data_IF_142529318435
#
_entry.id   IF_142529318435
#
_cell.length_a   1.000
_cell.length_b   1.000
_cell.length_c   1.000
_cell.angle_alpha   90.00
_cell.angle_beta   90.00
_cell.angle_gamma   90.00
#
_symmetry.space_group_name_H-M   'P 1'
#
loop_
_entity.id
_entity.type
_entity.pdbx_description
1 polymer ?
#
# COMPACT_ATOMS: atom_id res chain seq x y z
N UNK A 1 -1.80 -2.51 13.30
CA UNK A 1 -0.62 -1.40 12.33
C UNK A 1 0.14 -0.96 13.37
N UNK A 2 1.14 -0.77 12.39
CA UNK A 2 2.42 -0.46 13.45
C UNK A 2 1.87 1.55 13.73
N UNK A 3 3.03 1.37 14.43
CA UNK A 3 3.35 3.25 14.90
C UNK A 3 3.35 4.24 13.60
N UNK A 4 3.12 5.03 13.51
CA UNK A 4 3.93 6.25 12.12
C UNK A 4 5.78 6.27 13.19
N UNK A 5 6.47 6.25 11.77
CA UNK A 5 8.08 6.22 11.91
C UNK A 5 8.32 7.35 10.96
N UNK A 6 9.50 8.37 11.28
CA UNK A 6 9.83 8.69 9.92
C UNK A 6 10.68 7.92 8.84
N UNK A 7 10.61 7.84 7.83
CA UNK A 7 11.44 6.75 7.67
C UNK A 7 11.48 7.38 5.51
N UNK A 8 12.35 7.35 4.84
CA UNK A 8 12.34 7.89 3.18
C UNK A 8 11.91 9.37 3.62
N UNK A 9 12.48 10.40 4.49
CA UNK A 9 11.86 11.97 4.66
C UNK A 9 10.55 11.91 4.10
N UNK A 10 9.60 10.84 4.58
CA UNK A 10 8.48 11.12 5.38
C UNK A 10 7.73 10.70 6.36
N UNK A 11 6.77 10.86 7.05
CA UNK A 11 5.82 10.09 7.89
C UNK A 11 5.02 8.91 7.44
N UNK A 12 5.24 7.64 8.23
CA UNK A 12 5.17 6.32 7.17
C UNK A 12 4.62 5.27 8.15
N UNK A 13 3.76 4.56 7.67
CA UNK A 13 3.44 3.60 8.48
C UNK A 13 3.94 2.14 7.94
N UNK A 14 4.51 1.28 8.40
CA UNK A 14 4.03 0.06 8.10
C UNK A 14 2.61 -0.86 8.03
N UNK A 15 2.80 -1.88 7.01
CA UNK A 15 1.67 -2.95 7.06
C UNK A 15 2.44 -4.02 7.27
N UNK A 16 1.80 -4.85 7.89
CA UNK A 16 2.21 -6.25 8.32
C UNK A 16 1.53 -7.56 7.41
N UNK A 17 1.91 -7.04 6.36
CA UNK A 17 1.58 -8.10 5.02
C UNK A 17 0.29 -7.88 4.46
N UNK A 18 -0.80 -6.97 5.82
CA UNK A 18 -1.85 -7.04 4.96
C UNK A 18 -2.22 -5.40 5.88
N UNK A 19 -3.32 -4.48 5.04
CA UNK A 19 -4.01 -3.46 5.52
C UNK A 19 -4.92 -2.97 4.50
N UNK A 20 -5.92 -2.12 5.12
CA UNK A 20 -6.89 -2.18 4.95
C UNK A 20 -7.49 0.01 4.66
N UNK A 21 -7.94 0.04 3.57
CA UNK A 21 -8.31 1.38 3.56
C UNK A 21 -9.64 1.54 3.62
N UNK A 22 -10.46 2.16 4.17
CA UNK A 22 -12.05 2.12 3.93
C UNK A 22 -12.15 3.65 3.73
N UNK A 23 -13.10 3.80 2.28
CA UNK A 23 -12.82 5.35 1.91
C UNK A 23 -14.24 5.81 1.27
N UNK A 24 -14.91 6.69 2.06
CA UNK A 24 -16.45 6.91 1.79
C UNK A 24 -16.76 6.61 -0.13
N UNK A 25 -18.05 6.09 -0.27
CA UNK A 25 -18.12 5.81 -1.71
C UNK A 25 -18.68 7.10 -2.75
N UNK A 26 -18.86 7.21 -3.96
CA UNK A 26 -19.12 8.11 -4.40
C UNK A 26 -19.13 7.55 -6.04
N UNK A 27 -18.74 8.91 -6.80
CA UNK A 27 -18.60 9.06 -8.25
C UNK A 27 -17.55 8.18 -8.38
N UNK A 28 -16.91 7.51 -9.82
CA UNK A 28 -15.64 6.96 -10.36
C UNK A 28 -14.70 8.30 -10.13
N UNK A 29 -13.82 7.23 -9.54
CA UNK A 29 -12.71 8.10 -8.85
C UNK A 29 -11.19 7.52 -9.44
N UNK A 30 -10.25 8.08 -8.88
CA UNK A 30 -8.91 7.64 -8.95
C UNK A 30 -7.86 7.86 -7.32
N UNK A 31 -7.76 6.98 -6.99
CA UNK A 31 -7.15 6.16 -5.46
C UNK A 31 -5.72 6.51 -6.05
N UNK A 32 -4.84 7.18 -5.49
CA UNK A 32 -3.12 7.80 -5.65
C UNK A 32 -2.85 7.04 -4.28
N UNK A 33 -2.01 6.38 -4.09
CA UNK A 33 -1.27 5.85 -3.10
C UNK A 33 0.25 5.97 -3.29
N UNK A 34 0.65 6.59 -2.53
CA UNK A 34 2.24 6.49 -2.10
C UNK A 34 2.97 5.36 -1.23
N UNK A 35 3.57 4.45 -1.96
CA UNK A 35 4.12 3.35 -1.47
C UNK A 35 5.41 2.95 -1.77
N UNK A 36 6.21 2.10 -0.92
CA UNK A 36 7.48 2.22 -1.07
C UNK A 36 8.35 0.45 -0.53
N UNK A 37 8.84 -0.19 -0.86
CA UNK A 37 9.48 -1.30 -0.31
C UNK A 37 10.50 -1.53 0.12
N UNK A 38 11.22 -0.67 1.39
CA UNK A 38 12.72 -0.40 1.41
C UNK A 38 13.27 -1.79 1.94
N UNK A 39 12.70 -3.03 1.50
CA UNK A 39 13.42 -4.32 2.31
C UNK A 39 15.15 -4.53 0.86
N UNK A 40 15.65 -5.12 2.19
CA UNK A 40 17.09 -5.38 1.25
C UNK A 40 16.55 -6.46 0.14
N UNK A 41 18.07 -6.60 -0.80
CA UNK A 41 17.65 -7.30 -2.06
C UNK A 41 17.71 -8.78 -1.57
N UNK A 42 18.43 -9.26 -0.11
CA UNK A 42 18.51 -10.66 0.50
C UNK A 42 16.95 -11.05 0.79
N UNK A 43 16.05 -10.12 1.19
CA UNK A 43 15.08 -10.57 1.63
C UNK A 43 13.90 -11.12 0.25
N UNK A 44 12.75 -12.11 0.56
CA UNK A 44 11.85 -12.45 -0.43
C UNK A 44 10.97 -11.14 -1.06
N UNK A 45 10.83 -10.98 -2.25
CA UNK A 45 10.01 -9.98 -3.11
C UNK A 45 8.36 -10.05 -2.03
N UNK A 46 8.12 -8.77 -2.25
CA UNK A 46 6.51 -8.03 -1.68
C UNK A 46 5.55 -8.70 -1.68
N UNK A 47 5.51 -9.72 -3.25
CA UNK A 47 4.25 -9.57 -4.49
C UNK A 47 3.52 -8.62 -4.09
N UNK A 48 3.22 -7.79 -4.26
CA UNK A 48 2.12 -6.42 -3.90
C UNK A 48 0.92 -6.67 -4.73
N UNK A 49 -0.05 -6.80 -4.08
CA UNK A 49 -1.23 -6.38 -4.28
C UNK A 49 -2.25 -5.49 -3.91
N UNK A 50 -2.82 -4.51 -4.41
CA UNK A 50 -4.11 -3.90 -4.17
C UNK A 50 -5.53 -4.48 -4.68
N UNK A 51 -6.13 -4.40 -3.69
CA UNK A 51 -7.85 -5.05 -3.98
C UNK A 51 -8.92 -3.98 -3.69
N UNK A 52 -9.81 -3.50 -4.64
CA UNK A 52 -10.89 -2.82 -4.05
C UNK A 52 -12.24 -3.32 -3.92
N UNK A 53 -12.26 -5.03 -4.30
CA UNK A 53 -13.34 -5.96 -3.45
C UNK A 53 -12.47 -7.10 -2.90
N UNK A 54 -13.07 -8.58 -3.10
CA UNK A 54 -12.22 -9.56 -2.83
C UNK A 54 -11.72 -10.11 -4.32
N UNK A 55 -12.32 -9.75 -5.56
CA UNK A 55 -11.90 -10.04 -6.69
C UNK A 55 -11.12 -9.11 -7.98
N UNK A 56 -11.37 -7.97 -7.29
CA UNK A 56 -10.66 -7.04 -8.40
C UNK A 56 -9.35 -6.59 -7.46
N UNK A 57 -8.22 -7.53 -7.45
CA UNK A 57 -7.09 -7.14 -7.39
C UNK A 57 -5.89 -6.84 -8.41
N UNK A 58 -5.19 -5.56 -8.39
CA UNK A 58 -4.01 -5.43 -9.33
C UNK A 58 -2.92 -5.65 -8.74
N UNK A 59 -1.45 -6.36 -9.76
CA UNK A 59 -0.45 -6.40 -8.66
C UNK A 59 0.06 -5.13 -8.72
N UNK A 60 1.02 -4.97 -7.78
CA UNK A 60 2.11 -3.70 -8.16
C UNK A 60 3.55 -3.78 -7.89
N UNK A 61 4.35 -3.29 -8.80
CA UNK A 61 5.72 -3.58 -8.72
C UNK A 61 5.83 -2.11 -7.84
N UNK A 62 6.62 -2.63 -6.29
CA UNK A 62 7.30 -1.54 -5.29
C UNK A 62 8.72 -1.60 -5.83
N UNK A 63 9.39 -0.49 -5.59
CA UNK A 63 10.69 -0.07 -4.93
C UNK A 63 11.03 0.33 -3.78
N UNK A 64 12.23 0.33 -3.45
CA UNK A 64 12.81 0.51 -2.50
C UNK A 64 12.87 2.02 -2.23
N UNK A 65 12.50 2.68 -3.38
CA UNK A 65 11.99 4.35 -3.46
C UNK A 65 10.62 4.59 -3.59
N UNK A 66 10.15 5.67 -3.49
CA UNK A 66 8.57 6.04 -3.27
C UNK A 66 8.04 5.99 -5.00
N UNK A 67 7.02 5.26 -4.99
CA UNK A 67 6.14 4.85 -6.29
C UNK A 67 4.78 5.88 -5.87
N UNK A 68 3.90 6.47 -6.85
CA UNK A 68 2.69 6.04 -6.91
C UNK A 68 1.82 5.45 -7.40
N UNK A 69 0.94 4.79 -6.81
CA UNK A 69 0.18 3.79 -7.61
C UNK A 69 -1.27 4.36 -7.65
N UNK A 70 -1.67 4.17 -8.73
CA UNK A 70 -3.16 4.67 -9.38
C UNK A 70 -4.18 3.56 -9.89
N UNK A 71 -4.95 3.55 -8.63
CA UNK A 71 -6.23 2.48 -9.07
C UNK A 71 -7.50 3.18 -9.43
N UNK A 72 -8.21 2.70 -10.55
CA UNK A 72 -9.50 3.48 -10.60
C UNK A 72 -10.38 2.32 -9.62
N UNK A 73 -11.28 3.57 -9.38
CA UNK A 73 -12.36 3.09 -8.13
C UNK A 73 -13.63 3.28 -9.00
N UNK A 74 -14.59 2.50 -9.15
CA UNK A 74 -16.01 2.16 -10.02
C UNK A 74 -16.70 3.23 -9.07
N UNK A 75 -17.89 3.68 -9.82
CA UNK A 75 -18.77 3.97 -8.68
C UNK A 75 -19.33 3.55 -7.70
N UNK A 76 -19.91 4.30 -6.32
CA UNK A 76 -19.64 3.06 -5.50
C UNK A 76 -21.00 3.97 -4.73
N UNK A 77 -22.08 3.17 -4.30
CA UNK A 77 -22.72 4.21 -3.01
C UNK A 77 -22.15 4.23 -1.24
N UNK A 78 -22.04 3.24 -1.33
CA UNK A 78 -21.36 3.29 0.00
C UNK A 78 -20.28 3.96 0.62
N UNK A 79 -19.03 2.59 0.48
CA UNK A 79 -17.76 2.36 0.89
C UNK A 79 -17.17 1.58 -0.33
N UNK A 80 -15.80 2.37 -0.61
CA UNK A 80 -14.85 1.18 -1.08
C UNK A 80 -13.88 0.84 -0.01
N UNK A 81 -13.64 -0.40 0.36
CA UNK A 81 -13.03 -1.76 1.13
C UNK A 81 -11.71 -1.72 -0.04
N UNK A 82 -10.65 -0.93 0.12
CA UNK A 82 -8.91 -1.70 -0.64
C UNK A 82 -8.43 -1.85 0.21
N UNK A 83 -7.99 -3.33 0.29
CA UNK A 83 -7.11 -4.27 0.98
C UNK A 83 -5.42 -4.13 -0.35
N UNK A 84 -4.43 -3.69 0.72
CA UNK A 84 -3.39 -4.04 0.21
C UNK A 84 -2.66 -5.32 0.58
N UNK A 85 -2.34 -5.92 -0.06
CA UNK A 85 -1.88 -6.97 0.57
C UNK A 85 -0.34 -7.09 -0.30
N UNK A 86 0.90 -7.56 0.63
CA UNK A 86 2.21 -8.17 0.59
C UNK A 86 2.78 -9.21 0.90
N UNK A 87 3.89 -9.96 0.71
CA UNK A 87 4.18 -10.96 0.92
C UNK A 87 5.33 -10.22 2.43
N UNK A 88 4.73 -10.60 3.44
CA UNK A 88 5.80 -9.70 4.86
C UNK A 88 7.15 -10.59 5.00
N UNK A 89 8.09 -9.49 5.53
CA UNK A 89 9.54 -9.78 5.80
C UNK A 89 9.56 -10.10 7.48
N UNK A 90 10.93 -10.44 8.13
CA UNK A 90 11.09 -9.90 8.84
C UNK A 90 12.60 -9.26 9.03
N UNK A 91 12.87 -8.25 9.57
CA UNK A 91 14.07 -7.73 9.39
C UNK A 91 15.50 -8.02 9.65
N UNK A 92 14.94 -9.20 11.11
CA UNK A 92 16.09 -10.13 11.67
C UNK A 92 16.87 -11.15 10.97
N UNK A 93 15.65 -11.75 10.11
CA UNK A 93 16.15 -12.45 9.41
C UNK A 93 17.16 -12.04 7.90
N UNK A 94 16.92 -10.66 7.50
CA UNK A 94 17.73 -10.00 6.70
C UNK A 94 19.22 -8.97 7.41
N UNK A 95 19.20 -9.72 8.63
CA UNK A 95 20.41 -8.99 9.16
C UNK A 95 20.51 -7.25 10.26
N UNK A 96 19.47 -7.45 10.61
CA UNK A 96 18.65 -6.35 11.73
C UNK A 96 18.29 -6.89 12.47
N UNK A 97 19.14 -7.69 13.49
CA UNK A 97 18.85 -8.52 14.42
C UNK A 97 17.58 -8.30 15.77
N UNK A 98 17.82 -7.34 15.76
CA UNK A 98 16.62 -6.43 16.83
C UNK A 98 15.65 -6.57 16.20
N UNK A 99 15.56 -6.41 15.53
CA UNK A 99 14.03 -5.81 14.52
C UNK A 99 13.22 -6.95 14.05
N UNK A 100 12.18 -7.49 14.85
CA UNK A 100 11.51 -8.93 15.14
C UNK A 100 10.12 -8.63 14.19
N UNK A 101 9.62 -7.03 13.88
CA UNK A 101 8.13 -6.94 12.99
C UNK A 101 8.23 -7.82 11.93
N UNK A 102 7.06 -7.93 11.64
CA UNK A 102 6.88 -8.35 10.59
C UNK A 102 6.25 -7.77 9.24
N UNK A 103 6.95 -7.11 8.92
CA UNK A 103 6.47 -6.14 7.60
C UNK A 103 6.45 -6.26 6.03
N UNK A 104 5.41 -5.90 6.04
CA UNK A 104 4.89 -6.09 4.65
C UNK A 104 5.45 -4.82 3.51
N UNK A 105 4.80 -3.35 3.78
CA UNK A 105 5.28 -2.52 2.58
C UNK A 105 5.32 -1.06 3.33
N UNK A 106 5.46 -0.22 2.92
CA UNK A 106 5.28 1.38 3.30
C UNK A 106 3.96 2.03 3.05
N UNK A 107 3.49 2.82 3.85
CA UNK A 107 2.61 3.73 3.31
C UNK A 107 2.57 5.04 3.54
N UNK A 108 2.96 5.84 3.13
CA UNK A 108 2.62 7.23 3.52
C UNK A 108 1.41 8.45 3.34
N UNK A 109 0.85 8.15 2.41
CA UNK A 109 -0.45 8.71 2.22
C UNK A 109 -1.47 7.76 1.13
N UNK A 110 -2.43 8.61 1.37
CA UNK A 110 -3.54 7.95 0.24
C UNK A 110 -4.45 8.49 -0.18
N UNK A 111 -4.84 9.11 -1.49
CA UNK A 111 -5.57 10.37 -2.16
C UNK A 111 -6.41 10.22 -2.50
N UNK A 112 -7.77 10.09 -2.89
CA UNK A 112 -8.50 9.81 -3.75
C UNK A 112 -9.04 11.07 -4.43
N UNK A 113 -8.80 11.34 -5.84
CA UNK A 113 -9.42 12.49 -6.84
C UNK A 113 -10.29 11.64 -7.59
N UNK A 114 -11.52 12.53 -8.06
CA UNK A 114 -12.48 12.39 -8.95
C UNK A 114 -11.77 11.71 -10.57
N UNK A 115 -12.23 11.57 -10.95
CA UNK A 115 -11.55 10.92 -12.59
C UNK A 115 -12.26 11.58 -13.30
N UNK A 116 -11.05 12.93 -13.76
CA UNK A 116 -11.29 13.67 -14.76
C UNK A 116 -12.14 12.88 -16.19
N UNK A 117 -12.90 13.23 -16.06
CA UNK A 117 -13.66 13.03 -17.92
C UNK A 117 -13.86 13.80 -18.32
N UNK A 118 -12.58 13.88 -19.54
CA UNK A 118 -12.91 14.46 -20.93
C UNK A 118 -14.68 14.80 -21.38
N UNK A 119 -15.40 15.80 -21.28
CA UNK A 119 -16.74 15.89 -21.73
C UNK A 119 -16.79 15.93 -22.69
#
# INVERSE_FOLDING_TARGET
LYPAEELLGAQVRWTDGAGVLRLAGGRASILRLRLADPRPASAPPAATRVCIAADQCTEVQLAAEWRIIQIPLPARADEWRITLRSTPWQPAAAGAADDQRRLGVLVDWAQVSPQSGVR
#
